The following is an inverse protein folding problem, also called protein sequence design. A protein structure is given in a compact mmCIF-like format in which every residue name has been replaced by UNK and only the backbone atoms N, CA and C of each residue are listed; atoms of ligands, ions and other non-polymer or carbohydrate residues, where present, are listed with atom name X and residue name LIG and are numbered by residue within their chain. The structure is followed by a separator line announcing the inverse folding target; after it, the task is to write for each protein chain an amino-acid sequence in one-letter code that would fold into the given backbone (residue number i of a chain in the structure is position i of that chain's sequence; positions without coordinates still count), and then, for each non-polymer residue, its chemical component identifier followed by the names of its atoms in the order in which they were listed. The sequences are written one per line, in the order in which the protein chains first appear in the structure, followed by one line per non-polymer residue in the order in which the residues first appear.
data_IF_175239652135
#
_entry.id   IF_175239652135
#
_cell.length_a   1.000
_cell.length_b   1.000
_cell.length_c   1.000
_cell.angle_alpha   90.00
_cell.angle_beta   90.00
_cell.angle_gamma   90.00
#
_symmetry.space_group_name_H-M   'P 1'
#
loop_
_entity.id
_entity.type
_entity.pdbx_description
1 polymer ?
#
# COMPACT_ATOMS: atom_id res chain seq x y z
N UNK A 1 3.74 6.63 -2.44
CA UNK A 1 2.44 6.59 -1.61
C UNK A 1 2.29 7.92 -1.36
N UNK A 2 0.38 8.29 -1.54
CA UNK A 2 -0.02 9.55 -1.21
C UNK A 2 -1.16 8.90 0.06
N UNK A 3 -1.12 9.86 0.94
CA UNK A 3 -2.29 9.09 2.16
C UNK A 3 -3.34 10.24 2.52
N UNK A 4 -4.17 10.09 1.83
CA UNK A 4 -5.79 11.03 2.47
C UNK A 4 -6.56 10.63 3.50
N UNK A 5 -5.73 11.05 4.40
CA UNK A 5 -6.69 10.55 6.07
C UNK A 5 -8.51 10.66 5.87
N UNK A 6 -8.70 12.02 5.59
CA UNK A 6 -10.82 12.32 5.29
C UNK A 6 -11.00 11.32 4.41
N UNK A 7 -10.59 11.30 3.42
CA UNK A 7 -11.12 10.11 2.58
C UNK A 7 -10.93 8.37 2.78
N UNK A 8 -9.82 7.91 4.22
CA UNK A 8 -9.80 6.97 4.12
C UNK A 8 -9.02 5.46 3.04
N UNK A 9 -7.83 6.66 2.35
CA UNK A 9 -7.50 6.22 1.09
C UNK A 9 -5.62 6.19 0.87
N UNK A 10 -5.83 5.33 0.43
CA UNK A 10 -3.96 5.40 0.22
C UNK A 10 -3.49 4.63 -1.46
N UNK A 11 -3.00 6.23 -2.21
CA UNK A 11 -3.22 5.75 -3.74
C UNK A 11 -1.42 6.10 -3.79
N UNK A 12 -1.56 5.26 -5.12
CA UNK A 12 -0.04 5.07 -5.56
C UNK A 12 -0.04 5.32 -6.64
N UNK A 13 1.32 4.98 -7.72
CA UNK A 13 1.75 4.87 -8.81
C UNK A 13 2.32 3.65 -9.46
N UNK A 14 2.31 2.69 -10.06
CA UNK A 14 3.24 1.66 -10.52
C UNK A 14 2.88 1.64 -11.84
N UNK A 15 3.99 1.51 -12.43
CA UNK A 15 4.33 1.65 -14.00
C UNK A 15 3.73 0.89 -14.68
N UNK A 16 2.86 0.94 -16.24
CA UNK A 16 2.32 -0.24 -16.47
C UNK A 16 2.81 -1.67 -17.23
N UNK A 17 4.18 -1.73 -16.93
CA UNK A 17 4.78 -2.67 -16.95
C UNK A 17 5.07 -3.69 -15.78
N UNK A 18 4.67 -3.00 -14.92
CA UNK A 18 4.41 -4.43 -13.18
C UNK A 18 3.72 -5.78 -13.74
N UNK A 19 3.80 -6.52 -13.12
CA UNK A 19 3.50 -7.63 -13.09
C UNK A 19 3.02 -8.39 -11.78
N UNK A 20 2.93 -7.96 -10.72
CA UNK A 20 2.90 -7.95 -9.53
C UNK A 20 3.00 -6.91 -8.53
N UNK A 21 2.11 -6.83 -7.63
CA UNK A 21 2.47 -5.99 -6.84
C UNK A 21 1.96 -6.29 -5.34
N UNK A 22 2.55 -6.33 -4.09
CA UNK A 22 1.60 -6.17 -2.82
C UNK A 22 1.99 -4.96 -1.83
N UNK A 23 0.90 -4.89 -1.20
CA UNK A 23 1.04 -4.15 -0.05
C UNK A 23 0.50 -4.46 1.00
N UNK A 24 1.57 -3.99 2.33
CA UNK A 24 1.39 -4.57 3.25
C UNK A 24 1.22 -3.24 4.03
N UNK A 25 0.48 -3.18 5.52
CA UNK A 25 0.21 -2.56 6.51
C UNK A 25 0.53 -3.04 7.59
N UNK A 26 1.35 -2.55 8.80
CA UNK A 26 1.95 -3.53 10.03
C UNK A 26 1.67 -2.12 10.93
N UNK A 27 0.76 -2.59 11.65
CA UNK A 27 0.53 -1.86 13.01
C UNK A 27 2.17 -1.47 14.00
N UNK A 28 2.94 -0.34 13.76
CA UNK A 28 3.31 -0.01 14.42
C UNK A 28 3.93 -0.62 16.04
N UNK A 29 2.78 -0.52 16.37
CA UNK A 29 2.79 -0.95 18.13
C UNK A 29 2.36 -2.34 18.46
N UNK A 30 2.29 -2.71 17.18
CA UNK A 30 1.49 -4.73 17.43
C UNK A 30 1.51 -5.03 15.96
N UNK A 31 2.63 -5.82 15.87
CA UNK A 31 3.13 -6.37 14.50
C UNK A 31 2.32 -7.34 13.83
N UNK A 32 1.32 -8.32 14.84
CA UNK A 32 0.04 -8.96 14.76
C UNK A 32 -1.04 -8.42 14.07
N UNK A 33 -1.02 -6.81 14.00
CA UNK A 33 -2.31 -6.48 13.41
C UNK A 33 -1.44 -5.64 11.63
N UNK A 34 -1.31 -6.73 10.85
CA UNK A 34 -1.33 -7.04 9.88
C UNK A 34 -1.71 -7.09 8.39
N UNK A 35 -2.36 -6.57 7.47
CA UNK A 35 -3.01 -6.90 6.76
C UNK A 35 -2.34 -6.76 4.83
N UNK A 36 -2.39 -7.59 4.01
CA UNK A 36 -1.97 -7.58 3.07
C UNK A 36 -2.76 -7.61 1.90
N UNK A 37 -2.67 -6.74 0.72
CA UNK A 37 -3.84 -6.13 -0.22
C UNK A 37 -2.60 -6.83 -1.31
N UNK A 38 -3.14 -7.65 -2.34
CA UNK A 38 -2.46 -8.08 -3.86
C UNK A 38 -2.90 -6.84 -4.60
N UNK A 39 -2.26 -6.01 -5.23
CA UNK A 39 -2.18 -5.11 -6.30
C UNK A 39 -1.55 -6.15 -7.73
N UNK A 40 -3.06 -6.28 -8.16
CA UNK A 40 -2.68 -6.62 -9.63
C UNK A 40 -2.71 -5.93 -10.81
N UNK A 41 -2.06 -6.24 -11.89
CA UNK A 41 -1.71 -4.99 -13.24
C UNK A 41 -3.32 -4.41 -13.80
N UNK A 42 -3.32 -3.87 -13.47
CA UNK A 42 -4.51 -2.95 -14.62
C UNK A 42 -4.43 -1.81 -15.62
N UNK A 43 -5.55 -1.65 -16.38
CA UNK A 43 -5.37 -0.57 -17.60
C UNK A 43 -4.54 0.84 -16.68
N UNK A 44 -4.61 0.97 -16.06
CA UNK A 44 -3.85 2.02 -15.39
C UNK A 44 -3.06 2.56 -14.10
N UNK A 45 -2.16 3.20 -14.07
CA UNK A 45 -0.67 3.49 -13.45
C UNK A 45 -1.42 3.81 -12.14
N UNK A 46 -2.52 4.01 -12.00
CA UNK A 46 -2.66 5.00 -10.44
C UNK A 46 -3.71 4.00 -9.92
N UNK A 47 -3.14 3.64 -8.73
CA UNK A 47 -3.95 3.04 -7.70
C UNK A 47 -4.64 3.26 -6.76
N UNK A 48 -5.60 2.36 -5.83
CA UNK A 48 -6.09 2.92 -5.09
C UNK A 48 -6.52 2.28 -4.12
N UNK A 49 -6.57 1.90 -2.76
CA UNK A 49 -6.53 0.81 -1.79
C UNK A 49 -7.80 1.83 -0.49
N UNK A 50 -8.47 0.87 0.16
CA UNK A 50 -9.19 1.27 1.13
C UNK A 50 -8.28 1.35 2.39
N UNK A 51 -7.97 2.32 3.05
CA UNK A 51 -7.91 2.20 4.10
C UNK A 51 -8.95 2.31 5.77
N UNK A 52 -10.19 1.95 5.15
CA UNK A 52 -11.33 2.07 6.31
C UNK A 52 -11.49 1.16 7.09
N UNK A 53 -10.79 -0.07 6.98
CA UNK A 53 -10.29 -1.21 7.82
C UNK A 53 -9.36 -0.96 8.94
N UNK A 54 -8.04 -0.37 8.69
CA UNK A 54 -7.01 0.12 9.71
C UNK A 54 -7.67 0.70 10.83
N UNK A 55 -7.78 0.09 11.75
CA UNK A 55 -7.83 0.83 13.51
C UNK A 55 -6.48 2.18 13.72
N UNK A 56 -7.45 2.92 13.96
CA UNK A 56 -6.85 4.15 14.61
C UNK A 56 -5.29 3.94 15.35
N UNK A 57 -4.45 4.74 14.91
CA UNK A 57 -3.02 4.35 15.08
C UNK A 57 -2.09 4.66 13.91
N UNK A 58 -0.91 4.43 14.45
CA UNK A 58 0.69 4.52 13.12
C UNK A 58 0.82 3.40 12.46
N UNK A 59 0.85 3.47 11.35
CA UNK A 59 0.58 2.05 10.19
C UNK A 59 2.04 2.60 9.42
N UNK A 60 2.61 1.25 9.28
CA UNK A 60 3.82 1.01 8.33
C UNK A 60 3.11 0.37 7.00
N UNK A 61 3.64 1.71 5.91
CA UNK A 61 2.94 0.61 4.83
C UNK A 61 3.93 0.39 3.97
N UNK A 62 4.31 -1.02 3.13
CA UNK A 62 5.29 -1.14 2.54
C UNK A 62 4.43 -1.86 1.25
N UNK A 63 5.34 -0.96 0.23
CA UNK A 63 4.48 -1.49 -1.08
C UNK A 63 5.72 -2.25 -1.91
N UNK A 64 5.55 -3.33 -2.26
CA UNK A 64 6.82 -4.12 -3.02
C UNK A 64 5.96 -4.14 -4.34
N UNK A 65 6.74 -4.15 -5.72
CA UNK A 65 5.88 -4.55 -7.18
C UNK A 65 7.51 -5.09 -7.65
N UNK A 66 7.54 -5.77 -8.64
CA UNK A 66 7.97 -6.47 -10.09
C UNK A 66 7.47 -6.06 -11.32
N UNK A 67 8.21 -5.94 -12.21
CA UNK A 67 8.26 -5.81 -13.66
C UNK A 67 8.30 -7.39 -14.32
N UNK A 68 8.60 -8.52 -13.26
CA UNK A 68 9.28 -9.48 -13.67
C UNK A 68 10.16 -9.57 -13.92
N UNK A 69 11.11 -8.38 -14.13
CA UNK A 69 12.70 -8.66 -13.84
C UNK A 69 13.82 -8.20 -12.79
N UNK A 70 12.90 -7.18 -12.29
CA UNK A 70 13.40 -6.48 -11.16
C UNK A 70 12.31 -6.26 -10.04
N UNK A 71 12.83 -5.95 -8.32
CA UNK A 71 11.52 -6.17 -7.35
C UNK A 71 12.15 -4.45 -6.65
N UNK A 72 11.17 -4.35 -6.79
CA UNK A 72 11.26 -2.68 -6.08
C UNK A 72 10.35 -3.03 -5.01
N UNK A 73 11.04 -1.82 -4.19
CA UNK A 73 10.29 -1.76 -2.51
C UNK A 73 9.91 -0.13 -2.33
N UNK A 74 8.93 0.51 -1.53
CA UNK A 74 8.59 1.91 -1.15
C UNK A 74 8.36 1.36 -0.24
N UNK A 75 8.46 2.26 1.02
CA UNK A 75 7.69 2.56 2.26
C UNK A 75 7.15 4.05 2.94
N UNK A 76 5.96 4.09 3.82
CA UNK A 76 5.68 5.26 4.28
C UNK A 76 4.69 4.80 5.09
N UNK A 77 5.24 5.80 6.35
CA UNK A 77 4.35 5.55 7.56
C UNK A 77 2.97 6.73 6.95
N UNK A 78 2.06 6.20 7.93
CA UNK A 78 0.65 6.83 7.95
C UNK A 78 -0.04 7.12 9.26
N UNK A 79 -0.74 7.98 9.62
CA UNK A 79 -1.35 7.99 10.80
C UNK A 79 -2.81 8.15 10.50
N UNK A 80 -3.65 7.35 10.90
CA UNK A 80 -5.06 6.77 11.06
C UNK A 80 -5.75 7.61 12.15
N UNK A 81 -6.71 8.20 11.83
CA UNK A 81 -7.05 9.16 12.94
C UNK A 81 -8.82 8.88 13.28
#
# INVERSE_FOLDING_TARGET
MTFEPTSQLLAFVLPMSFRKGDLTFSRATNARDEIHISVAPDTKPRHVVSTAQLAKGIWRVVLNWSDGRLQYHDEKEISVV
#
